data_IF_305881775271
#
_entry.id   IF_305881775271
#
_cell.length_a   1.000
_cell.length_b   1.000
_cell.length_c   1.000
_cell.angle_alpha   90.00
_cell.angle_beta   90.00
_cell.angle_gamma   90.00
#
_symmetry.space_group_name_H-M   'P 1'
#
loop_
_entity.id
_entity.type
_entity.pdbx_description
1 polymer ?
#
# COMPACT_ATOMS: atom_id res chain seq x y z
N UNK A 1 -8.02 9.62 9.51
CA UNK A 1 -7.13 10.44 8.56
C UNK A 1 -8.05 11.37 8.01
N UNK A 2 -9.06 11.64 7.54
CA UNK A 2 -10.50 12.15 7.52
C UNK A 2 -10.39 13.34 8.43
N UNK A 3 -10.32 13.02 9.95
CA UNK A 3 -10.44 14.18 10.80
C UNK A 3 -8.80 15.51 10.50
N UNK A 4 -8.22 14.89 10.02
CA UNK A 4 -6.60 15.80 9.38
C UNK A 4 -7.01 16.41 8.14
N UNK A 5 -7.79 15.47 7.25
CA UNK A 5 -7.98 15.91 6.32
C UNK A 5 -9.53 16.23 5.96
N UNK A 6 -10.18 17.25 6.31
CA UNK A 6 -11.45 16.99 6.44
C UNK A 6 -11.67 17.14 4.58
N UNK A 7 -10.98 17.92 3.74
CA UNK A 7 -11.64 18.11 2.46
C UNK A 7 -10.55 17.94 1.65
N UNK A 8 -10.74 17.58 0.73
CA UNK A 8 -9.44 17.50 -0.84
C UNK A 8 -8.29 18.81 -0.85
N UNK A 9 -9.12 20.20 -0.67
CA UNK A 9 -7.94 21.01 -0.98
C UNK A 9 -6.88 21.37 0.72
N UNK A 10 -7.43 20.44 1.44
CA UNK A 10 -6.21 20.62 2.87
C UNK A 10 -6.11 19.42 2.92
N UNK A 11 -6.01 18.63 2.37
CA UNK A 11 -5.15 17.40 1.75
C UNK A 11 -3.93 17.76 0.59
N UNK A 12 -4.83 18.39 -0.38
CA UNK A 12 -3.71 19.44 -1.62
C UNK A 12 -2.11 20.14 -0.70
N UNK A 13 -3.16 21.05 -0.04
CA UNK A 13 -2.15 21.67 0.70
C UNK A 13 -0.90 21.32 1.70
N UNK A 14 -1.73 19.94 1.81
CA UNK A 14 -0.71 19.21 3.19
C UNK A 14 1.00 18.73 2.76
N UNK A 15 1.88 18.73 3.83
CA UNK A 15 3.28 18.87 3.13
C UNK A 15 3.07 17.01 3.14
N UNK A 16 3.49 16.52 2.21
CA UNK A 16 3.86 14.84 1.49
C UNK A 16 4.01 13.84 3.27
N UNK A 17 5.04 14.60 3.44
CA UNK A 17 5.43 13.57 5.46
C UNK A 17 4.63 13.34 5.91
N UNK A 18 3.41 14.74 6.00
CA UNK A 18 2.19 14.59 7.38
C UNK A 18 1.03 13.72 6.44
N UNK A 19 1.14 13.53 5.35
CA UNK A 19 0.46 12.54 4.68
C UNK A 19 0.91 11.18 4.67
N UNK A 20 1.75 10.77 4.47
CA UNK A 20 2.70 9.83 4.85
C UNK A 20 2.71 9.19 6.31
N UNK A 21 2.68 10.02 7.44
CA UNK A 21 2.64 9.97 8.50
C UNK A 21 1.42 9.21 8.60
N UNK A 22 0.25 9.64 8.53
CA UNK A 22 -1.20 9.56 8.91
C UNK A 22 -1.34 7.70 7.98
N UNK A 23 -0.38 7.55 6.65
CA UNK A 23 -0.45 6.48 5.95
C UNK A 23 0.00 5.20 6.65
N UNK A 24 1.05 5.21 7.52
CA UNK A 24 2.22 4.95 8.67
C UNK A 24 1.27 3.80 9.20
N UNK A 25 1.66 2.15 8.39
CA UNK A 25 1.03 0.96 9.30
C UNK A 25 0.16 0.33 7.62
N UNK A 26 -0.49 1.02 6.78
CA UNK A 26 -1.20 0.62 6.47
C UNK A 26 -1.17 0.11 4.90
N UNK A 27 0.37 0.31 4.70
CA UNK A 27 0.77 -0.41 3.67
C UNK A 27 0.81 0.13 2.11
N UNK A 28 1.34 -0.23 1.38
CA UNK A 28 1.11 0.06 -0.20
C UNK A 28 1.31 1.90 -0.77
N UNK A 29 2.18 2.24 0.25
CA UNK A 29 1.74 3.74 0.40
C UNK A 29 2.39 5.09 -0.74
N UNK A 30 2.47 3.58 -2.29
CA UNK A 30 2.45 4.38 -3.15
C UNK A 30 0.73 4.98 -3.17
N UNK A 31 -0.10 4.30 -2.79
CA UNK A 31 -1.57 4.54 -2.83
C UNK A 31 -1.77 6.12 -1.66
N UNK A 32 -1.02 6.41 -1.03
CA UNK A 32 -1.02 7.72 -0.31
C UNK A 32 -0.69 8.56 -1.34
N UNK A 33 0.67 8.40 -1.73
CA UNK A 33 1.41 9.54 -2.50
C UNK A 33 0.53 9.57 -4.13
N UNK A 34 -0.28 8.74 -4.73
CA UNK A 34 -1.01 8.90 -5.71
C UNK A 34 -2.23 9.77 -5.22
N UNK A 35 -3.05 9.33 -4.16
CA UNK A 35 -3.90 10.04 -3.93
C UNK A 35 -3.58 11.73 -3.15
N UNK A 36 -2.34 11.75 -2.41
CA UNK A 36 -2.06 13.08 -2.37
C UNK A 36 -1.95 13.95 -4.00
N UNK A 37 -1.48 13.18 -4.96
CA UNK A 37 -1.10 13.92 -6.37
C UNK A 37 -2.61 14.25 -6.74
N UNK A 38 -3.48 13.01 -6.68
CA UNK A 38 -4.59 13.24 -7.48
C UNK A 38 -5.25 14.72 -6.40
N UNK A 39 -5.03 14.86 -5.26
CA UNK A 39 -5.82 15.89 -4.33
C UNK A 39 -4.87 17.26 -5.01
N UNK A 40 -3.76 17.13 -5.00
CA UNK A 40 -3.18 18.21 -5.96
C UNK A 40 -3.51 18.93 -7.45
N UNK A 41 -3.69 17.59 -8.19
CA UNK A 41 -4.40 17.82 -9.06
C UNK A 41 -6.12 18.65 -9.31
N UNK A 42 -6.43 17.93 -8.49
CA UNK A 42 -8.18 18.51 -8.29
C UNK A 42 -7.90 19.97 -8.07
N UNK A 43 -7.39 20.38 -6.88
CA UNK A 43 -6.91 21.65 -6.55
C UNK A 43 -6.87 22.47 -7.52
N UNK A 44 -5.98 22.41 -8.47
CA UNK A 44 -5.23 22.59 -9.23
C UNK A 44 -5.71 23.12 -10.81
N UNK A 45 -6.19 22.20 -11.12
CA UNK A 45 -7.03 21.65 -12.95
C UNK A 45 -8.55 22.03 -12.48
N UNK A 46 -8.72 21.51 -11.38
CA UNK A 46 -10.68 21.24 -11.12
C UNK A 46 -11.18 22.79 -10.05
N UNK A 47 -10.40 23.03 -9.60
CA UNK A 47 -10.74 24.43 -8.86
C UNK A 47 -10.84 24.15 -6.84
N UNK A 48 -10.42 22.35 -6.49
CA UNK A 48 -10.67 21.87 -5.88
C UNK A 48 -12.10 21.09 -5.84
N UNK A 49 -12.96 21.05 -6.83
CA UNK A 49 -14.09 20.28 -7.10
C UNK A 49 -14.01 18.93 -7.45
N UNK A 50 -13.85 18.01 -7.27
CA UNK A 50 -13.61 16.88 -7.96
C UNK A 50 -14.25 16.50 -8.74
N UNK A 51 -13.66 15.68 -9.98
CA UNK A 51 -14.42 16.03 -11.29
C UNK A 51 -15.62 14.61 -11.42
N UNK A 52 -16.24 15.01 -12.26
CA UNK A 52 -17.69 14.22 -12.37
C UNK A 52 -17.44 13.02 -13.65
N UNK A 53 -16.40 13.89 -14.84
CA UNK A 53 -16.61 12.56 -15.84
C UNK A 53 -15.74 11.66 -15.46
N UNK A 54 -16.09 10.61 -16.14
CA UNK A 54 -15.44 8.99 -16.00
C UNK A 54 -14.40 9.24 -16.43
N UNK A 55 -13.73 9.49 -17.55
CA UNK A 55 -12.21 9.51 -18.28
C UNK A 55 -11.14 10.85 -17.21
N UNK A 56 -11.84 11.74 -16.65
CA UNK A 56 -11.07 12.78 -16.07
C UNK A 56 -11.14 12.27 -14.54
N UNK A 57 -12.04 11.55 -14.38
CA UNK A 57 -11.99 10.42 -12.43
C UNK A 57 -10.72 9.34 -13.26
N UNK A 58 -10.78 8.83 -14.26
CA UNK A 58 -9.66 7.85 -14.50
C UNK A 58 -8.23 8.24 -14.66
N UNK A 59 -8.53 9.24 -14.91
CA UNK A 59 -6.75 10.13 -15.42
C UNK A 59 -6.21 10.20 -14.13
N UNK A 60 -6.79 10.46 -13.18
CA UNK A 60 -6.46 10.87 -11.74
C UNK A 60 -5.39 9.80 -11.21
N UNK A 61 -4.00 9.96 -10.35
CA UNK A 61 -3.06 9.34 -9.98
C UNK A 61 -4.15 8.19 -9.23
N UNK A 62 -3.28 6.91 -9.23
CA UNK A 62 -3.79 5.59 -8.80
C UNK A 62 -5.50 5.31 -8.47
N UNK A 63 -6.37 6.18 -9.51
CA UNK A 63 -7.43 5.56 -9.33
C UNK A 63 -7.92 4.75 -10.81
N UNK A 64 -8.50 3.00 -10.59
CA UNK A 64 -8.48 2.90 -11.84
C UNK A 64 -10.00 2.80 -12.14
N UNK A 65 -10.07 1.92 -13.38
CA UNK A 65 -11.80 1.61 -14.13
C UNK A 65 -12.47 1.40 -12.97
N UNK A 66 -12.37 0.59 -11.82
CA UNK A 66 -13.23 0.00 -10.67
C UNK A 66 -13.49 1.29 -9.70
N UNK A 67 -12.35 2.17 -9.20
CA UNK A 67 -12.12 2.91 -8.38
C UNK A 67 -13.06 4.12 -9.18
N UNK A 68 -12.71 4.46 -9.92
CA UNK A 68 -13.50 5.49 -11.09
C UNK A 68 -14.99 5.23 -10.83
N UNK A 69 -15.58 3.93 -11.44
CA UNK A 69 -16.76 3.04 -10.86
C UNK A 69 -17.49 3.07 -9.51
N UNK A 70 -16.70 3.28 -8.47
CA UNK A 70 -16.79 3.04 -7.37
C UNK A 70 -17.36 4.28 -6.96
N UNK A 71 -16.85 5.54 -7.45
CA UNK A 71 -16.59 6.79 -6.73
C UNK A 71 -17.28 7.45 -7.27
N UNK A 72 -18.20 7.59 -8.38
CA UNK A 72 -18.68 8.16 -9.45
C UNK A 72 -20.50 7.28 -8.93
N UNK A 73 -20.44 6.22 -9.16
CA UNK A 73 -21.62 5.78 -8.63
C UNK A 73 -21.96 5.76 -6.92
N UNK A 74 -21.36 5.85 -6.09
CA UNK A 74 -21.41 5.86 -4.61
C UNK A 74 -22.10 7.93 -4.32
N UNK A 75 -21.07 9.01 -5.13
CA UNK A 75 -21.09 9.92 -4.87
C UNK A 75 -21.44 11.32 -5.50
N UNK A 76 -21.94 10.59 -7.03
CA UNK A 76 -22.65 11.00 -7.72
C UNK A 76 -23.91 10.44 -8.60
N UNK A 77 -24.32 9.38 -8.00
CA UNK A 77 -25.23 8.11 -8.55
C UNK A 77 -25.07 7.83 -10.09
N UNK A 78 -24.15 8.01 -10.56
CA UNK A 78 -23.84 7.83 -12.07
C UNK A 78 -23.62 6.33 -12.16
N UNK A 79 -24.60 5.46 -13.15
CA UNK A 79 -24.10 4.25 -13.79
C UNK A 79 -22.81 3.77 -13.95
N UNK A 80 -22.06 3.61 -13.10
CA UNK A 80 -21.06 2.78 -13.54
C UNK A 80 -20.79 1.35 -12.83
N UNK A 81 -20.23 0.36 -13.36
CA UNK A 81 -19.93 -0.89 -13.02
C UNK A 81 -18.78 -0.95 -12.20
N UNK A 82 -18.41 -2.08 -11.31
CA UNK A 82 -17.21 -1.76 -10.27
C UNK A 82 -17.06 -3.57 -10.54
N UNK A 83 -15.43 -3.71 -10.24
CA UNK A 83 -15.01 -4.66 -10.37
C UNK A 83 -13.76 -5.36 -9.71
N UNK A 84 -14.07 -4.90 -8.51
CA UNK A 84 -12.96 -5.18 -7.14
C UNK A 84 -13.08 -6.58 -6.70
N UNK A 85 -11.78 -6.58 -5.88
CA UNK A 85 -11.58 -8.72 -5.31
C UNK A 85 -13.02 -9.50 -4.88
N UNK A 86 -13.95 -8.18 -4.62
CA UNK A 86 -15.22 -9.19 -4.15
C UNK A 86 -15.72 -9.38 -4.93
N UNK A 87 -16.61 -7.99 -5.82
CA UNK A 87 -17.56 -8.58 -7.09
C UNK A 87 -16.95 -9.09 -8.12
N UNK A 88 -15.53 -9.35 -8.47
CA UNK A 88 -14.59 -10.44 -9.20
C UNK A 88 -14.79 -11.75 -8.64
N UNK A 89 -14.69 -12.34 -7.60
CA UNK A 89 -14.99 -13.55 -6.95
C UNK A 89 -16.34 -13.66 -6.96
N UNK A 90 -17.58 -13.33 -6.47
CA UNK A 90 -18.79 -13.07 -7.11
C UNK A 90 -19.29 -13.38 -8.00
N UNK A 91 -19.29 -12.98 -9.03
CA UNK A 91 -19.29 -12.41 -10.39
C UNK A 91 -18.59 -14.11 -11.04
N UNK A 92 -17.47 -14.33 -10.94
CA UNK A 92 -16.57 -15.65 -11.52
C UNK A 92 -17.63 -16.88 -11.00
N UNK A 93 -17.77 -16.64 -9.37
CA UNK A 93 -18.77 -18.08 -8.96
C UNK A 93 -19.85 -18.13 -9.71
N UNK A 94 -20.85 -16.87 -9.24
CA UNK A 94 -22.47 -16.88 -10.08
C UNK A 94 -22.22 -17.44 -11.72
N UNK A 95 -21.23 -16.79 -12.48
CA UNK A 95 -21.15 -17.22 -13.81
C UNK A 95 -20.68 -18.49 -14.23
N UNK A 96 -19.89 -19.30 -13.44
CA UNK A 96 -18.82 -19.95 -13.32
C UNK A 96 -17.70 -19.94 -14.10
N UNK A 97 -17.06 -18.85 -14.38
CA UNK A 97 -16.37 -18.14 -15.52
C UNK A 97 -15.00 -19.25 -15.25
N UNK A 98 -14.60 -19.79 -16.29
CA UNK A 98 -13.33 -20.50 -17.02
C UNK A 98 -12.16 -19.33 -16.97
N UNK A 99 -11.06 -20.05 -16.65
CA UNK A 99 -9.78 -19.50 -16.86
C UNK A 99 -9.30 -18.89 -16.40
N UNK A 100 -8.12 -18.67 -15.50
CA UNK A 100 -6.96 -18.14 -15.06
C UNK A 100 -7.15 -16.49 -14.90
N UNK A 101 -7.45 -15.76 -13.17
CA UNK A 101 -8.38 -14.66 -13.18
C UNK A 101 -7.56 -13.59 -13.87
N UNK A 102 -6.15 -13.79 -13.83
CA UNK A 102 -4.41 -13.63 -14.23
C UNK A 102 -4.59 -12.83 -16.13
N UNK A 103 -5.77 -13.95 -16.84
CA UNK A 103 -5.70 -13.21 -18.32
C UNK A 103 -6.61 -12.53 -18.39
N UNK A 104 -6.15 -11.48 -19.77
CA UNK A 104 -7.38 -10.43 -20.55
C UNK A 104 -8.13 -11.04 -20.46
N UNK A 105 -8.46 -11.72 -21.38
CA UNK A 105 -9.91 -12.88 -21.75
C UNK A 105 -10.85 -12.64 -20.38
N UNK A 106 -9.80 -13.68 -19.59
CA UNK A 106 -11.12 -13.49 -18.44
C UNK A 106 -11.28 -12.09 -17.54
N UNK A 107 -10.45 -11.46 -17.51
CA UNK A 107 -10.93 -10.51 -17.10
C UNK A 107 -11.89 -9.43 -17.60
N UNK A 108 -11.48 -9.50 -19.07
CA UNK A 108 -12.62 -8.93 -20.13
C UNK A 108 -14.39 -10.19 -20.07
N UNK A 109 -14.26 -10.80 -20.18
CA UNK A 109 -15.49 -11.50 -19.70
C UNK A 109 -16.45 -10.97 -18.22
N UNK A 110 -15.79 -10.99 -16.99
CA UNK A 110 -15.89 -10.22 -15.89
C UNK A 110 -16.28 -8.95 -15.68
N UNK A 111 -16.00 -8.08 -16.78
CA UNK A 111 -15.93 -6.70 -16.99
C UNK A 111 -17.74 -6.26 -17.65
N UNK A 112 -17.61 -7.22 -18.86
CA UNK A 112 -19.01 -7.82 -19.02
C UNK A 112 -20.12 -8.26 -18.76
N UNK A 113 -19.59 -8.80 -17.51
CA UNK A 113 -21.01 -9.77 -16.65
C UNK A 113 -21.04 -8.62 -15.76
N UNK A 114 -20.14 -7.82 -14.80
CA UNK A 114 -20.56 -6.59 -14.12
C UNK A 114 -20.96 -5.50 -14.79
N UNK A 115 -20.99 -5.30 -15.95
CA UNK A 115 -21.96 -4.29 -16.72
C UNK A 115 -23.11 -5.15 -16.79
N UNK A 116 -23.48 -6.16 -17.39
CA UNK A 116 -24.61 -6.64 -18.14
C UNK A 116 -25.33 -7.14 -16.51
N UNK A 117 -24.97 -7.31 -15.21
CA UNK A 117 -25.91 -7.18 -13.95
C UNK A 117 -26.54 -5.69 -13.55
N UNK A 118 -25.43 -4.55 -13.79
CA UNK A 118 -25.59 -3.47 -13.16
C UNK A 118 -26.66 -2.93 -13.90
N UNK A 119 -28.18 -3.00 -12.60
CA UNK A 119 -29.20 -1.71 -13.06
C UNK A 119 -29.11 -1.41 -13.62
N UNK A 120 -30.17 -0.75 -14.78
CA UNK A 120 -30.52 0.36 -15.70
C UNK A 120 -31.15 1.49 -15.20
N UNK A 121 -31.47 1.56 -14.07
CA UNK A 121 -31.56 2.67 -13.14
C UNK A 121 -30.52 3.19 -12.69
N UNK A 122 -29.79 4.71 -12.69
CA UNK A 122 -28.82 5.25 -12.28
C UNK A 122 -28.79 5.07 -10.31
N UNK A 123 -30.34 5.37 -10.27
CA UNK A 123 -30.21 5.45 -8.53
C UNK A 123 -30.06 4.26 -8.07
N UNK A 124 -30.47 2.84 -9.03
CA UNK A 124 -30.01 1.84 -7.87
C UNK A 124 -28.39 1.28 -8.11
N UNK A 125 -27.69 1.93 -9.05
CA UNK A 125 -25.95 1.32 -9.34
C UNK A 125 -25.99 1.57 -8.19
N UNK A 126 -25.56 2.78 -7.08
CA UNK A 126 -24.56 2.80 -6.03
C UNK A 126 -25.16 2.11 -4.74
N UNK A 127 -26.71 1.49 -4.31
CA UNK A 127 -27.11 0.38 -3.50
C UNK A 127 -26.12 -1.00 -4.14
N UNK A 128 -26.83 -1.01 -5.32
CA UNK A 128 -26.18 -2.35 -5.78
C UNK A 128 -24.58 -2.70 -5.88
N UNK A 129 -23.56 -2.03 -5.80
CA UNK A 129 -22.26 -1.78 -6.41
C UNK A 129 -21.65 -2.30 -4.97
N UNK A 130 -22.57 -1.37 -4.12
CA UNK A 130 -22.02 -1.60 -2.30
C UNK A 130 -22.77 -3.10 -1.72
N UNK A 131 -23.98 -3.28 -2.73
CA UNK A 131 -24.14 -4.91 -2.13
C UNK A 131 -23.36 -6.20 -2.73
N UNK A 132 -22.75 -6.00 -4.10
CA UNK A 132 -21.96 -6.72 -4.46
C UNK A 132 -20.90 -6.95 -3.68
N UNK A 133 -20.26 -5.64 -3.17
CA UNK A 133 -19.16 -5.92 -2.40
C UNK A 133 -19.27 -6.31 -0.77
N UNK A 134 -20.27 -6.15 -0.30
CA UNK A 134 -20.71 -6.46 1.09
C UNK A 134 -21.23 -8.12 0.57
N UNK A 135 -22.10 -8.61 -0.44
CA UNK A 135 -21.98 -9.86 -0.55
C UNK A 135 -20.64 -11.00 -0.32
N UNK A 136 -19.98 -9.91 -1.26
CA UNK A 136 -17.96 -10.68 -1.47
C UNK A 136 -17.83 -10.76 -0.08
N UNK A 137 -17.44 -9.85 0.66
CA UNK A 137 -17.07 -9.65 1.75
C UNK A 137 -17.68 -10.39 2.85
N UNK A 138 -18.95 -10.86 3.06
CA UNK A 138 -19.30 -11.18 4.32
C UNK A 138 -20.30 -12.69 4.24
N UNK A 139 -20.61 -13.25 3.13
CA UNK A 139 -21.22 -14.33 2.43
C UNK A 139 -20.39 -14.77 1.56
N UNK A 140 -20.24 -14.58 0.62
CA UNK A 140 -19.41 -15.44 -0.91
C UNK A 140 -17.87 -15.32 -0.43
N UNK A 141 -17.87 -15.67 0.65
CA UNK A 141 -15.82 -14.70 1.25
C UNK A 141 -15.53 -16.38 0.53
N UNK A 142 -13.78 -15.57 0.30
CA UNK A 142 -12.77 -16.60 0.07
C UNK A 142 -12.96 -18.19 0.11
N UNK A 143 -12.61 -18.48 1.28
CA UNK A 143 -12.54 -19.59 1.46
C UNK A 143 -13.78 -20.96 2.12
N UNK A 144 -14.92 -20.66 2.56
CA UNK A 144 -15.74 -20.66 3.37
C UNK A 144 -17.08 -19.87 2.76
N UNK A 145 -17.98 -20.39 1.96
CA UNK A 145 -18.68 -19.07 1.34
C UNK A 145 -20.02 -19.87 1.89
N UNK A 146 -20.30 -18.59 2.45
CA UNK A 146 -21.78 -18.92 3.11
C UNK A 146 -23.12 -19.60 2.18
N UNK A 147 -22.74 -20.67 1.37
CA UNK A 147 -23.89 -20.72 -0.33
C UNK A 147 -25.60 -20.77 0.83
N UNK A 148 -25.34 -21.70 1.72
CA UNK A 148 -27.16 -21.77 2.29
C UNK A 148 -27.58 -20.57 2.52
N UNK A 149 -27.23 -19.19 3.01
CA UNK A 149 -27.81 -18.05 3.50
C UNK A 149 -27.61 -16.83 2.16
N UNK A 150 -27.08 -17.26 0.87
CA UNK A 150 -26.47 -16.55 -0.10
C UNK A 150 -28.22 -16.21 -1.04
N UNK A 151 -28.03 -14.87 -1.19
CA UNK A 151 -29.27 -14.70 -1.91
C UNK A 151 -30.02 -14.69 -3.14
N UNK A 152 -28.23 -15.14 -3.70
CA UNK A 152 -28.28 -15.83 -5.34
C UNK A 152 -27.88 -16.86 -5.50
N UNK A 153 -28.23 -17.93 -4.28
CA UNK A 153 -27.61 -19.50 -4.46
C UNK A 153 -28.35 -20.04 -5.54
N UNK A 154 -29.76 -19.78 -5.60
CA UNK A 154 -31.07 -20.59 -6.52
C UNK A 154 -30.61 -20.51 -8.04
N UNK A 155 -29.53 -19.20 -8.77
CA UNK A 155 -28.57 -19.20 -10.00
C UNK A 155 -27.26 -19.36 -10.46
N UNK A 156 -26.51 -19.51 -8.96
CA UNK A 156 -25.77 -19.68 -8.81
C UNK A 156 -24.73 -21.00 -9.62
N UNK A 157 -24.03 -20.68 -10.83
CA UNK A 157 -23.45 -22.15 -11.50
C UNK A 157 -22.39 -22.32 -10.96
N UNK A 158 -21.65 -21.87 -10.21
CA UNK A 158 -20.46 -22.27 -9.59
C UNK A 158 -21.16 -23.11 -7.79
N UNK A 159 -22.20 -22.73 -7.25
CA UNK A 159 -22.79 -23.60 -6.63
C UNK A 159 -23.80 -24.89 -6.76
N UNK A 160 -24.40 -24.71 -8.09
CA UNK A 160 -24.65 -25.77 -8.83
C UNK A 160 -23.98 -26.66 -9.32
N UNK A 161 -22.73 -26.65 -9.24
CA UNK A 161 -21.97 -27.32 -10.06
C UNK A 161 -20.83 -27.97 -8.42
N UNK A 162 -21.37 -27.71 -7.28
CA UNK A 162 -20.99 -28.43 -6.03
C UNK A 162 -19.44 -27.78 -5.62
N UNK A 163 -18.91 -26.93 -6.24
CA UNK A 163 -17.64 -26.44 -6.15
C UNK A 163 -17.52 -24.89 -6.53
N UNK A 164 -17.94 -24.18 -5.69
CA UNK A 164 -18.02 -22.23 -6.17
C UNK A 164 -16.40 -22.38 -5.71
N UNK A 165 -15.77 -22.89 -4.76
CA UNK A 165 -14.32 -22.41 -4.21
C UNK A 165 -13.54 -22.73 -5.26
N UNK A 166 -13.50 -23.45 -6.24
CA UNK A 166 -12.76 -23.51 -8.00
C UNK A 166 -12.75 -22.38 -9.10
N UNK A 167 -13.39 -21.54 -8.30
CA UNK A 167 -14.17 -19.78 -9.27
C UNK A 167 -13.44 -18.72 -8.03
N UNK A 168 -12.86 -17.64 -8.28
CA UNK A 168 -12.04 -17.43 -9.63
C UNK A 168 -11.04 -18.72 -9.75
N UNK A 169 -10.66 -19.34 -10.71
CA UNK A 169 -9.24 -19.65 -11.28
C UNK A 169 -8.40 -18.90 -11.25
N UNK A 170 -7.50 -19.34 -10.12
CA UNK A 170 -6.24 -19.03 -9.44
C UNK A 170 -5.31 -19.35 -10.05
N UNK A 171 -4.12 -18.23 -10.48
CA UNK A 171 -3.22 -18.47 -11.25
C UNK A 171 -1.85 -19.37 -9.79
N UNK A 172 -1.20 -20.12 -10.86
CA UNK A 172 -0.31 -20.82 -9.86
C UNK A 172 0.99 -19.80 -9.11
N UNK A 173 0.70 -20.23 -7.76
CA UNK A 173 1.52 -19.25 -6.71
C UNK A 173 3.16 -19.47 -7.43
N UNK A 174 3.74 -18.24 -7.75
CA UNK A 174 4.88 -18.31 -7.84
C UNK A 174 6.22 -18.24 -6.53
N UNK A 175 7.30 -18.54 -6.70
CA UNK A 175 8.20 -18.87 -5.28
C UNK A 175 8.46 -17.26 -5.25
N UNK A 176 8.22 -16.88 -4.25
CA UNK A 176 8.41 -15.14 -3.57
C UNK A 176 10.13 -15.76 -3.82
N UNK A 177 10.71 -14.89 -4.94
CA UNK A 177 12.53 -14.51 -4.38
C UNK A 177 12.34 -13.50 -2.90
N UNK A 178 14.24 -14.14 -2.33
CA UNK A 178 14.00 -13.38 -1.32
C UNK A 178 14.80 -12.74 -1.73
N UNK A 179 14.81 -10.89 -1.20
CA UNK A 179 16.48 -10.12 -1.62
C UNK A 179 16.91 -9.41 -0.17
N UNK A 180 17.91 -9.25 0.17
CA UNK A 180 18.42 -9.04 1.16
C UNK A 180 19.13 -7.36 1.11
N UNK A 181 19.15 -6.78 2.18
CA UNK A 181 19.73 -5.37 2.58
C UNK A 181 20.00 -5.23 3.81
N UNK A 182 20.92 -4.37 4.12
CA UNK A 182 21.61 -4.49 5.82
C UNK A 182 21.56 -3.05 5.49
N UNK A 183 20.47 -3.18 7.08
CA UNK A 183 20.02 -1.64 7.70
C UNK A 183 21.68 -0.96 8.57
N UNK A 184 21.88 0.43 8.01
CA UNK A 184 23.15 0.94 9.42
C UNK A 184 22.09 1.48 10.31
N UNK A 185 21.69 1.29 11.50
CA UNK A 185 21.62 1.52 12.88
C UNK A 185 22.80 2.58 13.06
N UNK A 186 23.01 3.57 12.77
CA UNK A 186 24.03 4.73 12.87
C UNK A 186 23.68 4.99 14.28
N UNK A 187 24.19 5.09 15.80
CA UNK A 187 23.78 5.62 16.77
C UNK A 187 24.97 6.73 17.32
N UNK A 188 24.85 7.84 17.88
CA UNK A 188 25.58 8.64 18.18
C UNK A 188 25.89 8.81 20.24
N UNK A 189 26.47 9.42 20.48
CA UNK A 189 26.80 9.34 22.10
C UNK A 189 25.37 9.46 23.18
N UNK A 190 24.06 10.29 22.06
CA UNK A 190 23.11 10.88 23.03
C UNK A 190 22.28 9.54 22.92
N UNK A 191 22.12 8.36 22.25
CA UNK A 191 21.79 7.23 22.22
C UNK A 191 20.28 7.52 20.47
N UNK A 192 20.90 8.59 19.77
CA UNK A 192 19.74 9.35 19.21
C UNK A 192 20.17 7.90 17.47
N UNK A 193 19.09 7.69 16.50
CA UNK A 193 19.92 7.42 15.54
C UNK A 193 19.87 7.82 14.07
N UNK A 194 20.52 7.58 13.02
CA UNK A 194 20.06 8.27 12.04
C UNK A 194 19.36 7.68 10.63
N UNK A 195 18.30 8.56 10.28
CA UNK A 195 17.31 8.15 9.63
C UNK A 195 17.48 8.63 8.18
N UNK A 196 17.55 8.32 7.41
CA UNK A 196 17.79 8.80 5.87
C UNK A 196 15.99 8.84 4.68
N UNK A 197 16.08 9.55 3.68
CA UNK A 197 14.72 10.05 3.51
C UNK A 197 15.05 9.26 2.18
N UNK A 198 13.82 8.26 1.69
CA UNK A 198 13.97 7.30 0.40
C UNK A 198 13.95 8.35 -0.77
N UNK A 199 14.45 8.12 -1.61
CA UNK A 199 14.39 8.58 -3.40
C UNK A 199 12.80 8.30 -2.84
N UNK A 200 11.97 9.28 -3.93
CA UNK A 200 9.94 9.28 -4.20
C UNK A 200 9.68 7.92 -4.88
N UNK A 201 11.06 7.17 -5.22
CA UNK A 201 9.80 5.87 -6.61
C UNK A 201 10.72 4.85 -5.57
N UNK A 202 10.21 3.90 -6.52
CA UNK A 202 10.46 2.20 -5.57
C UNK A 202 10.05 1.91 -4.41
N UNK A 203 10.95 0.78 -3.51
CA UNK A 203 10.68 0.40 -2.19
C UNK A 203 10.16 1.69 -1.42
N UNK A 204 9.20 1.65 -0.44
CA UNK A 204 9.02 2.73 0.25
C UNK A 204 9.23 4.06 -0.11
N UNK A 205 8.98 4.81 -1.02
CA UNK A 205 9.45 5.85 -1.89
C UNK A 205 8.88 7.33 -1.12
N UNK A 206 9.88 8.29 -0.56
CA UNK A 206 9.77 9.22 0.19
C UNK A 206 9.33 8.82 1.80
N UNK A 207 9.19 7.88 2.09
CA UNK A 207 9.58 7.40 3.49
C UNK A 207 10.95 7.47 4.11
N UNK A 208 10.68 7.66 5.75
CA UNK A 208 12.38 7.56 6.02
C UNK A 208 12.48 6.03 6.41
N UNK A 209 14.06 5.85 6.53
CA UNK A 209 14.08 4.81 6.83
C UNK A 209 15.74 4.41 7.35
N UNK A 210 16.47 3.42 7.95
CA UNK A 210 17.66 3.34 8.17
C UNK A 210 18.46 3.63 6.80
N UNK A 211 19.57 3.89 6.90
CA UNK A 211 20.43 4.12 5.89
C UNK A 211 20.73 2.86 5.42
N UNK A 212 20.67 2.15 4.08
CA UNK A 212 20.76 0.73 3.00
C UNK A 212 22.41 0.89 2.50
N UNK A 213 23.03 -0.12 3.25
CA UNK A 213 24.65 -0.84 3.08
C UNK A 213 24.50 -1.56 1.74
N UNK A 214 24.92 -1.38 0.41
CA UNK A 214 25.09 -2.43 -0.61
C UNK A 214 25.73 -3.48 -0.34
N UNK A 215 25.42 -4.66 -0.96
CA UNK A 215 26.28 -5.93 -1.22
C UNK A 215 27.72 -6.13 -1.47
N UNK A 216 28.67 -6.47 -0.84
CA UNK A 216 30.00 -6.38 -0.95
C UNK A 216 31.12 -5.60 -0.32
N UNK A 217 30.34 -4.84 0.30
CA UNK A 217 31.07 -3.97 1.38
C UNK A 217 30.74 -3.81 3.11
N UNK A 218 31.85 -3.38 3.83
CA UNK A 218 31.72 -3.91 5.15
C UNK A 218 30.59 -2.98 5.56
N UNK A 219 29.73 -2.72 6.95
CA UNK A 219 28.82 -1.57 7.28
C UNK A 219 30.14 -0.40 7.57
N UNK A 220 31.24 -0.71 8.08
CA UNK A 220 31.80 0.32 8.74
C UNK A 220 32.90 1.12 7.15
N UNK A 221 33.15 0.31 6.37
CA UNK A 221 33.70 0.81 5.13
C UNK A 221 32.96 1.85 4.37
N UNK A 222 31.50 1.22 4.48
CA UNK A 222 30.19 1.92 4.00
C UNK A 222 30.45 3.19 4.37
N UNK A 223 29.71 3.29 5.44
CA UNK A 223 29.94 4.94 6.43
C UNK A 223 31.22 5.51 6.14
N UNK A 224 32.62 5.21 6.06
CA UNK A 224 34.03 5.88 5.67
C UNK A 224 33.53 6.21 4.40
N UNK A 225 33.22 5.27 3.12
CA UNK A 225 32.81 5.83 1.72
C UNK A 225 31.82 6.98 1.48
N UNK A 226 30.59 6.59 2.16
CA UNK A 226 29.74 7.71 1.80
C UNK A 226 29.16 8.90 2.54
N UNK A 227 29.38 8.76 3.94
CA UNK A 227 29.74 9.41 4.63
C UNK A 227 30.86 10.26 5.15
N UNK A 228 31.82 9.72 4.46
CA UNK A 228 33.10 10.25 5.10
C UNK A 228 33.41 10.24 6.83
N UNK A 229 32.46 9.35 7.41
CA UNK A 229 32.94 9.30 8.74
C UNK A 229 33.55 7.92 9.22
N UNK A 230 34.38 7.87 10.23
CA UNK A 230 34.71 6.47 11.16
C UNK A 230 33.69 6.30 12.10
N UNK A 231 33.50 4.85 12.49
CA UNK A 231 32.88 4.26 13.08
C UNK A 231 32.94 3.37 13.78
N UNK A 232 32.50 2.86 14.61
CA UNK A 232 32.92 1.60 15.31
C UNK A 232 31.57 0.58 15.62
N UNK A 233 31.94 -0.71 15.78
CA UNK A 233 30.91 -1.85 15.27
C UNK A 233 30.19 -1.70 17.22
N UNK A 234 28.98 -2.30 16.96
CA UNK A 234 28.38 -2.39 17.93
C UNK A 234 27.74 -3.58 18.19
N UNK A 235 26.81 -3.66 18.75
CA UNK A 235 26.09 -5.36 19.21
C UNK A 235 24.86 -5.07 17.82
N UNK A 236 24.91 -6.16 17.03
CA UNK A 236 23.66 -6.22 15.98
C UNK A 236 22.75 -6.61 16.34
N UNK A 237 21.58 -6.56 15.88
CA UNK A 237 19.92 -6.74 16.14
C UNK A 237 19.79 -7.97 15.13
N UNK A 238 18.77 -8.94 15.35
CA UNK A 238 18.63 -10.05 14.88
C UNK A 238 18.24 -9.30 13.36
N UNK A 239 18.52 -10.49 12.61
CA UNK A 239 17.76 -10.85 11.25
C UNK A 239 16.56 -10.71 11.24
N UNK A 240 16.02 -9.91 10.50
CA UNK A 240 14.22 -9.73 10.24
C UNK A 240 13.86 -9.98 8.66
N UNK A 241 12.92 -10.75 8.78
CA UNK A 241 12.06 -10.98 7.53
C UNK A 241 10.71 -9.98 7.76
N UNK A 242 10.61 -9.26 6.13
CA UNK A 242 9.58 -8.59 5.80
C UNK A 242 8.97 -9.22 4.20
N UNK A 243 7.56 -9.50 4.24
CA UNK A 243 6.90 -10.01 3.63
C UNK A 243 6.35 -8.84 2.35
N UNK A 244 6.45 -8.92 1.36
CA UNK A 244 5.65 -8.38 -0.21
C UNK A 244 5.42 -9.45 -0.30
N UNK A 245 4.14 -9.10 -1.42
CA UNK A 245 3.23 -9.85 -2.05
C UNK A 245 4.30 -10.70 -3.52
N UNK A 246 5.34 -9.78 -3.85
CA UNK A 246 6.09 -10.26 -5.01
C UNK A 246 7.69 -11.15 -4.64
N UNK A 247 8.10 -10.56 -3.40
CA UNK A 247 9.15 -11.21 -2.51
C UNK A 247 9.40 -11.39 -1.52
N UNK A 248 10.18 -11.38 -0.73
CA UNK A 248 10.38 -11.54 1.29
C UNK A 248 12.03 -10.65 1.18
N UNK A 249 11.76 -9.80 1.69
CA UNK A 249 13.50 -8.89 2.29
C UNK A 249 13.78 -9.51 3.40
N UNK A 250 14.92 -9.97 3.77
CA UNK A 250 15.80 -10.43 4.67
C UNK A 250 16.37 -9.15 4.70
N UNK A 251 16.24 -8.63 6.00
CA UNK A 251 16.90 -7.51 6.53
C UNK A 251 17.80 -8.06 7.61
N UNK A 252 19.22 -7.09 7.39
CA UNK A 252 20.28 -7.07 8.32
C UNK A 252 20.97 -5.80 9.26
N UNK A 253 20.02 -5.75 10.41
CA UNK A 253 20.68 -4.27 11.10
C UNK A 253 21.59 -4.43 11.60
N UNK A 254 22.51 -3.55 11.71
CA UNK A 254 24.01 -3.74 11.81
C UNK A 254 24.33 -2.03 12.53
N UNK A 255 24.12 -2.27 13.83
CA UNK A 255 24.56 -0.90 14.77
C UNK A 255 26.09 -0.53 14.65
N UNK A 256 26.43 0.52 14.57
CA UNK A 256 27.65 1.22 14.38
C UNK A 256 27.52 2.05 15.34
N UNK A 257 28.69 3.02 15.89
CA UNK A 257 28.49 3.81 16.91
C UNK A 257 29.53 5.26 15.87
N UNK A 258 29.00 6.78 16.59
CA UNK A 258 29.92 7.69 15.71
C UNK A 258 30.03 8.49 16.68
N UNK A 259 30.92 9.43 16.16
CA UNK A 259 31.38 10.67 17.42
C UNK A 259 30.72 11.66 17.34
N UNK A 260 30.33 12.30 18.40
CA UNK A 260 29.08 13.70 18.08
C UNK A 260 29.89 14.64 16.75
N UNK A 261 31.08 14.42 16.77
CA UNK A 261 31.52 15.70 15.56
C UNK A 261 32.16 15.24 14.55
N UNK A 262 31.11 13.96 14.07
CA UNK A 262 31.29 13.16 12.73
C UNK A 262 29.75 13.18 12.76
N UNK A 263 29.16 13.00 13.25
CA UNK A 263 27.58 12.79 13.41
C UNK A 263 26.57 14.22 13.10
N UNK A 264 27.11 15.49 13.83
CA UNK A 264 26.89 16.89 12.71
C UNK A 264 27.30 16.64 11.27
N UNK A 265 28.15 16.23 11.08
CA UNK A 265 28.87 16.18 9.29
C UNK A 265 27.34 15.90 8.79
N UNK A 266 26.88 14.57 8.82
CA UNK A 266 25.69 13.88 8.06
C UNK A 266 24.98 14.42 8.24
N UNK A 267 24.15 15.13 9.08
CA UNK A 267 22.71 15.62 8.96
C UNK A 267 22.64 16.25 8.19
N UNK A 268 21.03 16.37 7.79
CA UNK A 268 21.01 17.74 6.48
C UNK A 268 19.12 17.09 6.61
N UNK A 269 19.08 18.01 5.02
CA UNK A 269 17.63 18.20 4.62
C UNK A 269 17.14 16.70 4.35
N UNK A 270 17.62 15.72 3.77
CA UNK A 270 17.45 13.89 3.65
C UNK A 270 17.90 13.26 4.99
N UNK A 271 18.47 13.68 5.76
CA UNK A 271 19.12 12.59 6.99
C UNK A 271 19.16 13.24 8.54
N UNK A 272 18.67 13.20 9.29
CA UNK A 272 17.82 13.11 10.45
C UNK A 272 18.32 12.35 11.80
N UNK A 273 18.81 12.68 12.58
CA UNK A 273 18.69 12.30 14.15
C UNK A 273 17.35 12.06 15.09
N UNK A 274 17.00 10.91 15.12
CA UNK A 274 15.81 11.48 16.09
C UNK A 274 16.24 10.09 17.25
N UNK A 275 15.68 10.59 18.23
CA UNK A 275 15.07 9.59 19.30
C UNK A 275 14.60 8.41 19.24
N UNK A 276 15.02 7.31 19.60
CA UNK A 276 13.60 5.73 18.66
C UNK A 276 12.27 5.89 19.11
N UNK A 277 11.77 6.35 20.74
CA UNK A 277 10.71 6.21 20.98
C UNK A 277 10.13 7.92 20.70
N UNK A 278 10.67 8.54 19.75
CA UNK A 278 9.84 9.61 19.41
C UNK A 278 10.26 10.25 17.83
N UNK A 279 10.11 8.99 17.12
CA UNK A 279 10.15 9.49 15.52
C UNK A 279 9.31 10.92 15.43
N UNK A 280 8.25 11.53 15.83
CA UNK A 280 7.53 12.68 15.34
C UNK A 280 6.88 12.36 14.31
N UNK A 281 6.49 13.25 13.54
CA UNK A 281 5.41 12.92 12.20
C UNK A 281 6.55 12.65 10.64
N UNK A 282 6.91 11.76 11.25
CA UNK A 282 7.31 10.85 9.93
C UNK A 282 6.99 9.75 9.69
N UNK A 283 6.45 9.62 7.70
CA UNK A 283 6.31 8.49 7.37
C UNK A 283 7.02 7.62 7.75
N UNK A 284 6.59 6.31 8.23
CA UNK A 284 8.07 5.30 8.59
C UNK A 284 7.19 3.75 7.29
N UNK A 285 8.71 3.48 7.24
CA UNK A 285 8.32 2.00 6.55
C UNK A 285 7.97 0.89 7.91
N UNK A 286 7.01 -0.25 8.33
CA UNK A 286 6.52 -1.18 8.88
C UNK A 286 8.00 -1.56 9.58
N UNK A 287 9.18 -2.43 8.86
CA UNK A 287 10.24 -2.71 9.34
C UNK A 287 11.27 -1.60 9.91
N UNK A 288 11.21 -0.17 9.70
CA UNK A 288 11.91 0.73 10.07
C UNK A 288 11.19 1.14 11.81
N UNK A 289 10.01 0.78 11.81
CA UNK A 289 8.92 1.17 12.72
C UNK A 289 9.42 0.14 13.54
N UNK A 290 9.55 -1.06 13.73
CA UNK A 290 9.50 -2.03 14.07
C UNK A 290 10.89 -1.84 14.83
N UNK A 291 12.11 -1.90 14.18
CA UNK A 291 13.17 -1.33 14.83
C UNK A 291 13.51 -0.30 15.69
N UNK A 292 12.61 0.62 15.56
CA UNK A 292 12.55 1.82 16.02
C UNK A 292 12.14 1.71 17.67
N UNK A 293 11.52 0.99 17.58
CA UNK A 293 10.44 0.50 18.99
C UNK A 293 11.49 -0.67 19.43
N UNK A 294 11.87 -1.48 19.47
CA UNK A 294 12.91 -2.02 19.72
C UNK A 294 14.36 -1.43 20.31
N UNK A 295 14.56 -0.45 19.48
CA UNK A 295 15.89 0.29 20.20
C UNK A 295 15.39 0.99 21.11
N UNK A 296 13.97 1.69 21.15
CA UNK A 296 13.77 2.61 22.19
C UNK A 296 13.59 1.43 23.55
N UNK A 297 13.20 0.25 23.54
CA UNK A 297 13.11 -0.97 24.85
C UNK A 297 14.78 -0.98 25.37
N UNK A 298 15.65 -1.01 24.25
CA UNK A 298 17.24 -1.39 24.64
C UNK A 298 17.70 -0.64 24.77
N UNK A 299 17.47 0.96 24.73
CA UNK A 299 18.27 2.36 24.95
C UNK A 299 18.64 2.48 26.21
#
# INVERSE_FOLDING_TARGET
FIRRFPDVVTLARARVDTVLSYWTGLGYYARARNLHRAAKIILQEYDGVFPNEFESVLALPGIGKSTAGAILSLASDQRHPILDGNVRRVLARYFAVAGEISRGETEAALWQHAAAVLPKSAALAAPFNQAMMDLGALVCTRAKPQCGVCPLVGNCQGNALGTPTAFPVRSRKRVRPIREVTFIILRDSRGRVLLERRPASGIWGGLWGFPECLSGETPVDWCQHRFHIRTTRAKALPVMNHGFTHYVLKIHPQTLRVSDAAGAKIEGKDRVWITPGAPGRRGLAAPVKQLLEQLDKTG
#
